data_IF_509170174104
#
_entry.id   IF_509170174104
#
_cell.length_a   1.000
_cell.length_b   1.000
_cell.length_c   1.000
_cell.angle_alpha   90.00
_cell.angle_beta   90.00
_cell.angle_gamma   90.00
#
_symmetry.space_group_name_H-M   'P 1'
#
loop_
_entity.id
_entity.type
_entity.pdbx_description
1 polymer ?
#
# COMPACT_ATOMS: atom_id res chain seq x y z
N UNK A 1 33.43 -11.63 -16.59
CA UNK A 1 33.56 -10.87 -16.06
C UNK A 1 32.65 -10.56 -15.13
N UNK A 2 32.34 -11.25 -13.70
CA UNK A 2 31.34 -11.13 -13.08
C UNK A 2 31.45 -9.48 -12.43
N UNK A 3 30.48 -8.66 -12.78
CA UNK A 3 30.03 -8.04 -11.69
C UNK A 3 29.34 -8.15 -10.35
N UNK A 4 30.28 -7.90 -9.65
CA UNK A 4 30.22 -8.15 -8.09
C UNK A 4 30.03 -7.28 -7.20
N UNK A 5 28.45 -6.60 -7.51
CA UNK A 5 28.64 -5.54 -6.12
C UNK A 5 26.72 -5.94 -6.10
N UNK A 6 26.30 -6.39 -4.89
CA UNK A 6 24.96 -7.06 -4.85
C UNK A 6 24.69 -5.72 -4.14
N UNK A 7 23.33 -4.57 -5.08
CA UNK A 7 23.30 -3.92 -4.50
C UNK A 7 22.88 -4.10 -2.75
N UNK A 8 23.60 -3.43 -2.18
CA UNK A 8 23.29 -3.17 -0.50
C UNK A 8 21.83 -2.63 -0.50
N UNK A 9 20.54 -3.13 -0.39
CA UNK A 9 19.66 -2.39 -0.15
C UNK A 9 19.72 -1.75 0.99
N UNK A 10 18.89 -0.65 1.21
CA UNK A 10 19.21 0.13 2.10
C UNK A 10 18.51 -0.72 3.22
N UNK A 11 19.39 0.04 4.82
CA UNK A 11 18.25 -0.53 5.90
C UNK A 11 16.85 -0.25 5.84
N UNK A 12 15.74 -1.66 6.34
CA UNK A 12 14.63 -0.95 6.57
C UNK A 12 13.91 0.23 7.05
N UNK A 13 12.87 0.50 6.91
CA UNK A 13 12.67 2.10 7.22
C UNK A 13 12.53 2.39 8.95
N UNK A 14 12.52 1.30 10.04
CA UNK A 14 12.41 1.36 11.40
C UNK A 14 13.68 1.73 12.06
N UNK A 15 14.88 1.85 11.20
CA UNK A 15 16.37 2.39 11.34
C UNK A 15 17.17 2.85 10.28
N UNK A 16 17.25 4.23 10.28
CA UNK A 16 18.39 4.76 9.23
C UNK A 16 19.81 4.83 9.85
N UNK A 17 20.72 3.73 9.48
CA UNK A 17 21.77 4.17 9.93
C UNK A 17 22.56 5.64 9.21
N UNK A 18 22.83 6.42 10.08
CA UNK A 18 23.61 7.49 10.02
C UNK A 18 25.19 6.71 9.78
N UNK A 19 25.69 7.99 8.72
CA UNK A 19 27.36 8.13 8.02
C UNK A 19 28.30 7.79 9.44
N UNK A 20 27.76 8.37 10.78
CA UNK A 20 28.30 8.04 12.18
C UNK A 20 28.45 6.53 12.67
N UNK A 21 27.55 5.94 11.97
CA UNK A 21 27.12 4.44 12.57
C UNK A 21 26.28 4.35 13.62
N UNK A 22 25.59 5.85 13.59
CA UNK A 22 24.08 5.82 15.26
C UNK A 22 23.40 4.99 14.00
N UNK A 23 22.19 4.54 14.81
CA UNK A 23 20.90 4.29 14.26
C UNK A 23 19.85 5.05 14.53
N UNK A 24 19.02 5.57 13.99
CA UNK A 24 17.70 6.54 14.17
C UNK A 24 16.48 6.05 13.94
N UNK A 25 15.50 6.53 14.26
CA UNK A 25 13.98 6.16 14.27
C UNK A 25 13.44 6.91 12.85
N UNK A 26 13.00 6.55 12.26
CA UNK A 26 12.53 7.07 10.43
C UNK A 26 11.33 7.63 11.45
N UNK A 27 10.54 7.92 10.74
CA UNK A 27 9.22 8.69 11.02
C UNK A 27 8.21 7.63 10.18
N UNK A 28 7.18 6.68 11.03
CA UNK A 28 6.67 6.04 10.16
C UNK A 28 5.63 6.32 9.92
N UNK A 29 4.54 6.19 8.81
CA UNK A 29 3.56 6.37 8.57
C UNK A 29 2.31 5.82 8.65
N UNK A 30 2.56 4.78 9.55
CA UNK A 30 1.76 4.05 10.48
C UNK A 30 1.73 3.33 11.98
N UNK A 31 0.79 2.76 12.70
CA UNK A 31 0.98 2.70 14.06
C UNK A 31 1.50 1.69 14.50
N UNK A 32 2.11 0.89 14.73
CA UNK A 32 2.82 -0.65 15.11
C UNK A 32 1.79 -0.86 16.10
N UNK A 33 0.79 -2.15 15.82
CA UNK A 33 0.02 -3.08 16.52
C UNK A 33 0.35 -4.29 16.95
N UNK A 34 -0.07 -5.12 18.04
CA UNK A 34 0.09 -6.19 17.91
C UNK A 34 0.03 -7.25 17.03
N UNK A 35 0.84 -8.29 16.92
CA UNK A 35 0.52 -9.09 16.21
C UNK A 35 0.35 -10.50 15.90
N UNK A 36 -0.22 -10.64 17.51
CA UNK A 36 -0.79 -11.97 17.59
C UNK A 36 -2.09 -12.02 16.83
N UNK A 37 -1.70 -13.27 16.20
CA UNK A 37 -3.33 -13.84 15.19
C UNK A 37 -4.65 -14.61 16.57
N UNK A 38 -5.20 -14.68 16.28
CA UNK A 38 -6.31 -15.04 16.87
C UNK A 38 -6.41 -16.71 15.95
N UNK A 39 -7.76 -17.44 16.95
CA UNK A 39 -7.42 -18.90 15.67
C UNK A 39 -8.38 -18.88 14.70
N UNK A 40 -8.89 -17.83 14.52
CA UNK A 40 -9.52 -17.87 13.13
C UNK A 40 -8.49 -17.08 12.09
N UNK A 41 -7.86 -15.64 12.40
CA UNK A 41 -6.70 -15.47 12.00
C UNK A 41 -5.63 -16.75 11.83
N UNK A 42 -5.26 -17.36 12.45
CA UNK A 42 -4.90 -18.32 12.50
C UNK A 42 -4.71 -19.19 11.33
N UNK A 43 -5.92 -19.78 11.34
CA UNK A 43 -6.31 -20.88 10.33
C UNK A 43 -6.24 -20.55 8.84
N UNK A 44 -6.54 -19.11 8.46
CA UNK A 44 -6.22 -18.08 6.98
C UNK A 44 -4.98 -18.47 6.54
N UNK A 45 -3.78 -17.73 8.48
CA UNK A 45 -2.34 -17.91 7.80
C UNK A 45 -1.95 -19.23 7.26
N UNK A 46 -2.63 -20.22 7.84
CA UNK A 46 -2.02 -21.63 7.65
C UNK A 46 -2.32 -21.92 6.40
N UNK A 47 -3.69 -21.85 5.92
CA UNK A 47 -4.10 -21.80 4.45
C UNK A 47 -3.62 -20.95 3.25
N UNK A 48 -3.47 -19.60 3.39
CA UNK A 48 -3.01 -19.25 2.50
C UNK A 48 -1.86 -18.55 2.35
N UNK A 49 -0.75 -18.25 3.32
CA UNK A 49 0.63 -17.54 3.54
C UNK A 49 1.42 -18.00 2.73
N UNK A 50 1.40 -19.31 2.71
CA UNK A 50 2.50 -20.06 2.30
C UNK A 50 2.95 -19.62 0.70
N UNK A 51 1.48 -19.61 -0.11
CA UNK A 51 1.00 -18.59 -1.54
C UNK A 51 1.16 -17.78 -1.73
N UNK A 52 0.50 -16.95 -0.68
CA UNK A 52 0.15 -14.99 -0.95
C UNK A 52 0.94 -14.44 0.01
N UNK A 53 1.34 -14.48 0.93
CA UNK A 53 2.66 -13.59 1.68
C UNK A 53 3.57 -14.06 1.23
N UNK A 54 4.29 -12.50 0.67
CA UNK A 54 5.59 -12.83 0.28
C UNK A 54 6.88 -12.68 1.78
N UNK A 55 7.47 -13.54 2.15
CA UNK A 55 8.24 -13.40 3.31
C UNK A 55 8.95 -12.41 3.23
N UNK A 56 9.71 -12.12 4.16
CA UNK A 56 10.27 -10.66 4.92
C UNK A 56 11.34 -10.82 4.58
N UNK A 57 12.03 -11.89 4.48
CA UNK A 57 13.64 -12.36 4.11
C UNK A 57 13.55 -12.36 2.93
N UNK A 58 12.91 -12.96 2.36
CA UNK A 58 12.92 -13.14 0.32
C UNK A 58 12.71 -11.74 -0.08
N UNK A 59 12.57 -10.56 0.49
CA UNK A 59 12.67 -8.96 -0.42
C UNK A 59 14.23 -8.74 -0.26
N UNK A 60 14.57 -9.61 0.47
CA UNK A 60 16.53 -9.11 0.60
C UNK A 60 17.09 -9.55 -0.21
N UNK A 61 16.74 -11.02 -1.09
CA UNK A 61 17.47 -11.52 -1.26
C UNK A 61 17.69 -11.20 -2.90
N UNK A 62 19.41 -11.39 -3.24
CA UNK A 62 19.72 -11.04 -4.60
C UNK A 62 19.02 -11.30 -5.76
N UNK A 63 18.51 -10.52 -6.69
CA UNK A 63 17.65 -11.21 -7.67
C UNK A 63 15.53 -11.61 -7.13
N UNK A 64 15.72 -10.53 -6.35
CA UNK A 64 14.24 -10.50 -5.75
C UNK A 64 13.54 -9.86 -7.06
N UNK A 65 11.66 -10.87 -7.39
CA UNK A 65 11.11 -10.05 -8.49
C UNK A 65 10.08 -10.51 -7.99
N UNK A 66 9.02 -9.21 -8.44
CA UNK A 66 7.77 -9.31 -7.69
C UNK A 66 7.14 -10.57 -8.66
N UNK A 67 7.27 -10.17 -10.06
CA UNK A 67 6.96 -11.16 -11.14
C UNK A 67 7.18 -12.63 -11.09
N UNK A 68 7.65 -12.94 -10.50
CA UNK A 68 8.21 -14.54 -9.98
C UNK A 68 7.61 -14.98 -8.99
N UNK A 69 6.88 -13.70 -8.07
CA UNK A 69 5.94 -13.90 -7.04
C UNK A 69 4.47 -14.16 -7.40
N UNK A 70 4.33 -13.73 -8.60
CA UNK A 70 2.72 -13.58 -9.24
C UNK A 70 2.69 -14.54 -9.74
N UNK A 71 4.07 -15.48 -10.43
CA UNK A 71 3.98 -16.44 -11.51
C UNK A 71 3.27 -16.03 -13.26
N UNK A 72 2.83 -14.96 -13.29
CA UNK A 72 2.43 -14.43 -14.50
C UNK A 72 2.66 -13.10 -14.40
N UNK A 73 2.34 -12.49 -15.87
CA UNK A 73 2.82 -11.19 -16.25
C UNK A 73 1.32 -10.75 -16.38
N UNK A 74 1.06 -9.34 -15.96
CA UNK A 74 -0.10 -8.99 -16.11
C UNK A 74 -0.31 -7.03 -15.09
N UNK A 75 -0.75 -6.22 -15.56
CA UNK A 75 -1.25 -5.15 -15.38
C UNK A 75 -0.69 -4.76 -13.17
N UNK A 76 0.30 -4.38 -13.01
CA UNK A 76 -0.05 -4.02 -11.19
C UNK A 76 0.30 -2.99 -10.49
N UNK A 77 -1.76 -3.53 -9.93
CA UNK A 77 -1.69 -2.76 -8.83
C UNK A 77 -1.13 -2.63 -7.70
N UNK A 78 -0.88 -1.53 -6.90
CA UNK A 78 -0.66 -1.63 -5.84
C UNK A 78 -1.77 -1.02 -4.60
N UNK A 79 -2.32 -1.85 -4.00
CA UNK A 79 -2.80 -1.28 -2.41
C UNK A 79 -1.86 -0.78 -1.73
N UNK A 80 -1.90 0.25 -0.80
CA UNK A 80 -1.45 0.62 0.11
C UNK A 80 -2.30 0.72 1.60
N UNK A 81 -2.09 0.10 2.44
CA UNK A 81 -2.74 -0.37 3.66
C UNK A 81 -4.23 -0.76 3.64
N UNK A 82 -3.90 -1.87 2.87
CA UNK A 82 -5.20 -2.64 2.76
C UNK A 82 -6.28 -3.21 3.83
N UNK A 83 -5.61 -3.08 5.00
CA UNK A 83 -6.18 -3.28 6.05
C UNK A 83 -6.76 -4.61 6.63
N UNK A 84 -7.79 -5.00 6.94
CA UNK A 84 -8.94 -6.20 6.82
C UNK A 84 -9.07 -6.58 5.45
N UNK A 85 -8.42 -6.22 4.29
CA UNK A 85 -8.82 -6.55 2.79
C UNK A 85 -10.22 -6.44 2.77
N UNK A 86 -11.16 -5.96 2.82
CA UNK A 86 -12.37 -5.49 2.16
C UNK A 86 -12.65 -4.81 1.44
N UNK A 87 -11.83 -4.07 1.22
CA UNK A 87 -11.48 -3.43 -1.01
C UNK A 87 -10.55 -4.34 -1.32
N UNK A 88 -9.63 -4.71 -1.26
CA UNK A 88 -8.73 -4.97 -2.00
C UNK A 88 -9.29 -7.13 -2.21
N UNK A 89 -10.29 -7.34 -1.47
CA UNK A 89 -10.48 -9.04 -2.17
C UNK A 89 -11.60 -8.78 -2.93
N UNK A 90 -12.68 -7.71 -2.57
CA UNK A 90 -13.64 -7.42 -4.37
C UNK A 90 -13.14 -6.84 -5.14
N UNK A 91 -12.43 -5.52 -5.20
CA UNK A 91 -11.27 -4.95 -6.75
C UNK A 91 -10.70 -6.50 -6.89
N UNK A 92 -10.04 -7.35 -6.43
CA UNK A 92 -8.60 -8.38 -6.79
C UNK A 92 -9.71 -9.20 -7.78
N UNK A 93 -11.12 -9.74 -6.99
CA UNK A 93 -12.50 -10.33 -8.10
C UNK A 93 -12.91 -10.04 -8.96
N UNK A 94 -13.18 -8.61 -9.31
CA UNK A 94 -13.24 -7.89 -9.96
C UNK A 94 -12.37 -7.53 -11.29
N UNK A 95 -10.94 -7.98 -10.99
CA UNK A 95 -10.12 -7.62 -11.68
C UNK A 95 -8.99 -8.80 -11.84
N UNK A 96 -9.14 -9.86 -12.64
CA UNK A 96 -8.64 -11.60 -12.70
C UNK A 96 -7.26 -11.15 -13.07
N UNK A 97 -7.50 -10.30 -14.20
CA UNK A 97 -5.99 -10.23 -15.50
C UNK A 97 -5.09 -9.01 -14.05
N UNK A 98 -5.48 -8.18 -13.49
CA UNK A 98 -3.93 -7.66 -13.20
C UNK A 98 -3.41 -8.70 -11.63
N UNK A 99 -2.32 -7.76 -11.63
CA UNK A 99 -1.69 -8.76 -9.91
C UNK A 99 -1.93 -7.57 -9.25
N UNK A 100 -2.25 -7.81 -8.20
CA UNK A 100 -2.44 -6.91 -7.12
C UNK A 100 -1.74 -7.01 -5.53
N UNK A 101 -0.52 -5.86 -5.71
CA UNK A 101 0.32 -5.97 -4.34
C UNK A 101 -0.37 -5.42 -3.04
N UNK A 102 -0.96 -6.01 -2.33
CA UNK A 102 -1.25 -5.74 -0.90
C UNK A 102 -0.01 -5.32 0.17
N UNK A 103 -0.01 -4.19 0.70
CA UNK A 103 0.85 -4.13 1.24
C UNK A 103 0.09 -3.32 2.65
N UNK A 104 0.52 -4.55 3.64
CA UNK A 104 -0.48 -4.25 5.07
C UNK A 104 0.72 -4.76 5.92
N UNK A 105 1.02 -4.12 7.17
CA UNK A 105 2.40 -4.09 7.83
C UNK A 105 1.90 -5.10 9.15
N UNK A 106 0.06 -4.82 9.75
CA UNK A 106 -0.53 -5.34 10.84
C UNK A 106 -0.79 -7.11 10.25
N UNK A 107 -0.16 -7.61 10.75
CA UNK A 107 -0.40 -9.51 10.84
C UNK A 107 -1.34 -10.05 10.60
N UNK A 108 -2.33 -9.52 12.22
CA UNK A 108 -3.38 -9.52 12.23
C UNK A 108 -4.91 -9.36 10.68
N UNK A 109 -4.35 -8.22 10.58
CA UNK A 109 -5.09 -7.30 9.15
C UNK A 109 -4.92 -7.85 7.71
N UNK A 110 -3.38 -8.28 7.72
CA UNK A 110 -2.98 -9.62 6.03
C UNK A 110 -3.75 -11.15 6.46
N UNK A 111 -3.97 -11.56 7.75
CA UNK A 111 -4.84 -12.65 7.91
C UNK A 111 -6.03 -12.70 7.87
N UNK A 112 -6.91 -11.85 7.88
CA UNK A 112 -8.27 -11.47 7.73
C UNK A 112 -8.25 -10.90 6.21
N UNK A 113 -7.62 -10.57 5.97
CA UNK A 113 -7.31 -10.39 4.21
C UNK A 113 -7.09 -11.61 3.27
N UNK A 114 -6.19 -12.31 3.60
CA UNK A 114 -6.42 -13.94 3.63
C UNK A 114 -7.74 -14.81 3.82
N UNK A 115 -8.27 -13.94 4.83
CA UNK A 115 -9.38 -15.16 4.56
C UNK A 115 -10.51 -14.82 3.39
N UNK A 116 -10.61 -13.37 3.23
CA UNK A 116 -11.33 -12.70 2.43
C UNK A 116 -11.20 -12.40 0.89
N UNK A 117 -9.83 -12.72 0.90
CA UNK A 117 -9.16 -12.60 -0.74
C UNK A 117 -9.99 -14.01 -1.23
N UNK A 118 -9.54 -15.26 -0.39
CA UNK A 118 -10.08 -16.60 -0.54
C UNK A 118 -11.25 -16.60 -0.65
N UNK A 119 -12.15 -16.41 0.14
CA UNK A 119 -13.76 -16.66 0.24
C UNK A 119 -14.00 -15.59 -1.17
N UNK A 120 -13.61 -14.91 -1.98
CA UNK A 120 -13.82 -14.00 -2.83
C UNK A 120 -13.32 -14.44 -4.31
N UNK A 121 -12.52 -16.02 -3.87
CA UNK A 121 -12.15 -16.49 -5.00
C UNK A 121 -10.95 -15.78 -5.67
N UNK A 122 -10.22 -14.78 -5.17
CA UNK A 122 -9.23 -14.10 -5.96
C UNK A 122 -8.12 -15.02 -5.83
N UNK A 123 -7.29 -14.89 -6.71
CA UNK A 123 -6.08 -15.35 -6.85
C UNK A 123 -4.63 -14.63 -7.11
N UNK A 124 -5.09 -13.64 -7.46
CA UNK A 124 -4.40 -12.91 -8.16
C UNK A 124 -3.50 -11.56 -7.13
N UNK A 125 -4.10 -11.60 -6.03
CA UNK A 125 -3.02 -11.05 -4.90
C UNK A 125 -2.05 -11.58 -4.11
N UNK A 126 -1.22 -10.73 -3.79
CA UNK A 126 -0.08 -11.15 -2.67
C UNK A 126 0.52 -9.76 -1.86
N UNK A 127 0.66 -10.01 -0.59
CA UNK A 127 0.87 -9.48 0.29
C UNK A 127 2.05 -9.40 0.79
N UNK A 128 2.78 -8.12 1.31
CA UNK A 128 3.95 -7.80 1.57
C UNK A 128 4.02 -7.12 3.00
N UNK A 129 4.84 -7.54 3.75
CA UNK A 129 4.38 -6.93 5.30
C UNK A 129 5.67 -5.88 5.59
N UNK A 130 6.46 -5.50 4.97
CA UNK A 130 7.32 -4.52 4.49
C UNK A 130 6.56 -3.02 4.26
N UNK A 131 7.01 -2.45 5.14
CA UNK A 131 6.97 -0.69 4.92
C UNK A 131 6.38 -0.52 3.37
N UNK A 132 5.38 0.14 3.28
CA UNK A 132 4.63 0.34 1.83
C UNK A 132 5.89 1.49 0.78
N UNK A 133 6.72 2.21 1.70
CA UNK A 133 6.93 3.50 0.99
C UNK A 133 8.52 2.69 0.44
N UNK A 134 8.92 2.04 1.83
CA UNK A 134 10.06 1.37 0.96
C UNK A 134 10.07 0.35 0.16
N UNK A 135 8.79 -0.46 0.70
CA UNK A 135 8.63 -1.18 -1.45
C UNK A 135 8.67 -0.81 -2.23
N UNK A 136 8.10 0.21 -2.62
CA UNK A 136 7.69 1.17 -3.30
C UNK A 136 9.40 1.82 -4.24
N UNK A 137 9.96 2.32 -3.08
CA UNK A 137 11.04 2.65 -3.47
C UNK A 137 12.16 1.87 -4.32
N UNK A 138 12.08 0.51 -3.51
CA UNK A 138 13.19 -0.36 -3.58
C UNK A 138 12.72 -2.23 -4.20
N UNK A 139 11.61 -1.82 -4.40
CA UNK A 139 10.96 -3.69 -5.01
C UNK A 139 10.41 -3.38 -6.30
N UNK A 140 9.92 -1.80 -6.54
CA UNK A 140 8.64 -1.87 -7.85
C UNK A 140 9.24 -1.11 -8.79
N UNK A 141 9.51 -1.48 -9.43
CA UNK A 141 10.54 -0.57 -11.03
C UNK A 141 9.71 0.47 -11.64
N UNK A 142 10.23 1.45 -11.37
CA UNK A 142 9.93 2.57 -12.18
C UNK A 142 8.89 2.44 -13.23
N UNK A 143 7.93 3.41 -13.31
CA UNK A 143 6.97 3.27 -14.78
C UNK A 143 6.34 1.93 -14.91
N UNK A 144 6.02 1.02 -14.23
CA UNK A 144 5.55 -0.68 -14.03
C UNK A 144 4.05 -0.61 -13.30
N UNK A 145 3.66 0.44 -12.52
CA UNK A 145 2.49 0.34 -11.80
C UNK A 145 1.31 0.81 -12.50
N UNK A 146 0.30 -0.04 -12.80
CA UNK A 146 -0.98 0.89 -13.87
C UNK A 146 -2.03 1.15 -12.47
N UNK A 147 -2.13 0.97 -11.38
CA UNK A 147 -2.87 1.78 -10.27
C UNK A 147 -2.57 1.44 -9.11
N UNK A 148 -2.84 2.78 -8.45
CA UNK A 148 -2.38 2.83 -6.72
C UNK A 148 -3.67 3.05 -6.26
N UNK A 149 -4.03 2.24 -4.82
CA UNK A 149 -5.19 2.65 -4.15
C UNK A 149 -4.37 2.68 -2.85
N UNK A 150 -5.17 3.89 -2.16
CA UNK A 150 -4.73 4.96 -0.89
C UNK A 150 -6.00 4.69 -0.21
N UNK A 151 -6.64 3.90 0.09
CA UNK A 151 -7.97 4.06 1.09
C UNK A 151 -7.98 4.27 2.71
N UNK A 152 -8.49 5.36 2.76
CA UNK A 152 -8.61 5.60 4.77
C UNK A 152 -6.96 5.67 5.08
N UNK A 153 -6.20 6.57 4.54
CA UNK A 153 -4.79 6.21 5.18
C UNK A 153 -4.98 7.01 6.96
N UNK A 154 -3.85 6.51 7.78
CA UNK A 154 -4.46 7.06 9.12
C UNK A 154 -4.25 9.09 8.88
N UNK A 155 -5.25 9.39 9.36
CA UNK A 155 -5.11 11.18 9.30
C UNK A 155 -4.06 11.98 10.22
N UNK A 156 -3.72 11.20 10.96
CA UNK A 156 -2.82 11.79 12.15
C UNK A 156 -3.40 12.92 12.56
N UNK A 157 -4.49 13.30 13.25
CA UNK A 157 -5.39 14.40 13.80
C UNK A 157 -4.34 15.57 14.43
N UNK A 158 -3.30 15.01 15.12
CA UNK A 158 -2.82 16.20 15.69
C UNK A 158 -1.53 16.65 14.60
N UNK A 159 -1.00 18.36 15.08
CA UNK A 159 -0.37 18.81 13.76
C UNK A 159 0.91 18.45 13.73
N UNK A 160 1.70 17.85 14.77
CA UNK A 160 2.67 17.45 15.34
C UNK A 160 3.29 16.00 14.74
N UNK A 161 2.01 15.15 14.20
CA UNK A 161 2.15 14.32 13.53
C UNK A 161 1.74 14.20 12.16
N UNK A 162 1.26 15.75 11.29
CA UNK A 162 1.16 15.23 10.05
C UNK A 162 2.20 14.89 9.01
N UNK A 163 3.40 15.57 9.74
CA UNK A 163 4.73 14.57 9.53
C UNK A 163 4.69 13.04 8.54
N UNK A 164 3.91 12.29 9.32
CA UNK A 164 3.75 10.75 9.65
C UNK A 164 2.26 10.62 8.35
N UNK A 165 1.99 11.69 7.47
CA UNK A 165 0.44 11.83 6.77
C UNK A 165 1.81 10.72 5.41
N UNK A 166 0.97 9.92 5.10
CA UNK A 166 1.23 9.14 3.44
C UNK A 166 1.54 9.91 2.81
N UNK A 167 0.36 11.06 1.95
CA UNK A 167 0.88 11.53 1.48
C UNK A 167 1.29 13.28 1.75
N UNK A 168 2.63 13.10 1.35
CA UNK A 168 3.55 13.75 1.48
C UNK A 168 4.15 14.38 0.35
N UNK A 169 4.64 15.63 -0.07
CA UNK A 169 5.67 15.86 -1.60
C UNK A 169 6.62 14.96 -1.99
N UNK A 170 7.03 14.19 -0.68
CA UNK A 170 8.14 13.57 -1.48
C UNK A 170 7.60 12.33 -1.70
N UNK A 171 6.62 11.63 -0.73
CA UNK A 171 5.87 10.30 -1.45
C UNK A 171 4.99 10.59 -2.55
N UNK A 172 4.43 11.72 -2.73
CA UNK A 172 3.80 11.64 -4.38
C UNK A 172 4.55 11.30 -5.14
N UNK A 173 5.99 12.56 -5.16
CA UNK A 173 6.70 12.65 -6.42
C UNK A 173 6.88 10.68 -6.48
N UNK A 174 7.62 10.10 -5.23
CA UNK A 174 7.82 8.79 -5.65
C UNK A 174 6.61 7.47 -6.06
N UNK A 175 5.76 8.14 -5.97
CA UNK A 175 4.74 7.38 -6.05
C UNK A 175 4.11 7.43 -7.73
N UNK A 176 4.01 8.53 -8.07
CA UNK A 176 4.21 8.99 -9.62
C UNK A 176 5.43 9.04 -10.41
N UNK A 177 6.38 8.49 -9.62
CA UNK A 177 7.49 8.00 -10.68
C UNK A 177 7.64 6.43 -10.96
N UNK A 178 5.92 5.83 -10.07
CA UNK A 178 6.29 4.41 -10.04
C UNK A 178 4.84 4.04 -10.84
N UNK A 179 4.19 4.80 -11.29
CA UNK A 179 2.80 4.75 -12.06
C UNK A 179 3.62 4.93 -13.44
N UNK A 180 2.88 4.01 -13.79
CA UNK A 180 3.34 3.73 -15.46
C UNK A 180 2.27 4.97 -16.47
N UNK A 181 2.58 5.68 -17.74
CA UNK A 181 2.30 6.68 -18.19
C UNK A 181 0.63 6.11 -18.44
N UNK A 182 -0.49 7.41 -18.28
CA UNK A 182 -1.43 7.44 -17.90
C UNK A 182 -2.17 5.81 -16.28
N UNK A 183 -0.88 5.31 -15.84
CA UNK A 183 -1.85 5.18 -14.62
C UNK A 183 -2.35 6.24 -13.75
N UNK A 184 -2.70 5.61 -12.32
CA UNK A 184 -3.79 5.89 -11.72
C UNK A 184 -3.91 6.02 -10.35
N UNK A 185 -3.75 6.95 -9.67
CA UNK A 185 -3.64 6.90 -8.26
C UNK A 185 -5.24 7.21 -7.51
N UNK A 186 -5.94 6.48 -6.92
CA UNK A 186 -6.80 6.59 -6.24
C UNK A 186 -7.21 7.15 -4.96
N UNK A 187 -7.63 7.57 -4.27
CA UNK A 187 -7.55 8.04 -2.56
C UNK A 187 -8.84 8.53 -2.34
N UNK A 188 -9.55 7.90 -1.26
CA UNK A 188 -10.50 8.09 -0.37
C UNK A 188 -9.80 8.64 1.24
N UNK A 189 -10.72 9.51 1.81
CA UNK A 189 -10.65 9.87 3.00
C UNK A 189 -11.89 10.12 4.11
N UNK A 190 -12.07 10.04 4.96
CA UNK A 190 -12.92 10.42 5.89
C UNK A 190 -12.73 11.60 7.23
N UNK A 191 -11.34 12.25 6.48
CA UNK A 191 -10.65 13.55 7.13
C UNK A 191 -10.64 14.81 6.41
N UNK A 192 -11.89 15.74 6.25
CA UNK A 192 -11.81 17.08 5.67
C UNK A 192 -10.39 17.39 5.51
N UNK A 193 -9.80 17.79 6.51
CA UNK A 193 -8.59 18.70 6.12
C UNK A 193 -7.20 17.56 5.87
N UNK A 194 -7.24 16.51 5.67
CA UNK A 194 -6.67 15.38 5.18
C UNK A 194 -7.03 15.38 3.48
N UNK A 195 -8.10 15.62 3.26
CA UNK A 195 -8.54 15.45 1.92
C UNK A 195 -7.63 16.97 1.22
N UNK A 196 -8.33 17.86 1.64
CA UNK A 196 -7.49 19.25 1.71
C UNK A 196 -6.04 19.34 1.07
N UNK A 197 -4.84 19.02 2.44
CA UNK A 197 -3.92 18.30 2.16
C UNK A 197 -3.62 17.54 1.18
N UNK A 198 -4.25 16.66 0.49
CA UNK A 198 -3.94 15.46 -0.19
C UNK A 198 -4.20 16.59 -1.66
N UNK A 199 -4.88 16.68 -1.83
CA UNK A 199 -5.27 18.47 -3.16
C UNK A 199 -4.06 18.94 -3.29
N UNK A 200 -3.60 19.74 -2.37
CA UNK A 200 -2.67 20.90 -2.02
C UNK A 200 -0.98 19.70 -2.55
N UNK A 201 -1.12 18.49 -2.31
CA UNK A 201 0.50 18.36 -2.76
C UNK A 201 0.42 17.57 -3.80
N UNK A 202 -0.88 16.96 -4.34
CA UNK A 202 -1.06 16.32 -5.54
C UNK A 202 -1.20 17.07 -7.00
N UNK A 203 -1.99 18.15 -6.54
CA UNK A 203 -1.78 19.24 -7.55
C UNK A 203 -0.47 20.19 -7.86
N UNK A 204 0.48 20.21 -6.92
CA UNK A 204 1.72 20.52 -7.14
C UNK A 204 2.42 19.95 -7.29
N UNK A 205 2.02 18.02 -7.43
CA UNK A 205 3.04 17.22 -8.10
C UNK A 205 3.14 17.41 -9.91
N UNK A 206 4.13 17.21 -10.47
CA UNK A 206 4.04 18.10 -12.40
C UNK A 206 4.19 16.79 -12.90
N UNK A 207 3.95 15.57 -12.23
CA UNK A 207 3.75 14.25 -12.96
C UNK A 207 2.18 13.69 -12.91
N UNK A 208 1.50 15.01 -12.27
CA UNK A 208 0.42 14.14 -11.54
C UNK A 208 -1.27 14.76 -12.09
N UNK A 209 -1.82 14.74 -12.15
CA UNK A 209 -3.09 15.75 -12.97
C UNK A 209 -4.76 15.11 -12.30
N UNK A 210 -5.28 15.56 -11.83
CA UNK A 210 -6.66 15.13 -11.54
C UNK A 210 -7.45 15.83 -10.29
N UNK A 211 -7.87 15.76 -9.14
CA UNK A 211 -8.72 15.97 -8.24
C UNK A 211 -9.87 15.03 -7.39
N UNK A 212 -10.56 16.09 -7.10
CA UNK A 212 -11.53 15.42 -6.33
C UNK A 212 -12.54 14.76 -7.22
N UNK A 213 -13.35 14.07 -7.07
CA UNK A 213 -13.96 12.83 -7.80
C UNK A 213 -15.14 12.59 -6.90
N UNK A 214 -16.52 12.03 -7.85
CA UNK A 214 -17.59 11.52 -7.24
C UNK A 214 -17.03 10.26 -6.69
N UNK A 215 -18.05 9.53 -5.62
CA UNK A 215 -17.21 8.13 -5.36
C UNK A 215 -16.77 7.15 -6.04
N UNK A 216 -15.92 6.55 -6.37
CA UNK A 216 -16.10 5.08 -7.47
C UNK A 216 -16.83 4.12 -7.00
N UNK A 217 -17.23 3.78 -7.95
CA UNK A 217 -18.56 2.64 -7.43
C UNK A 217 -18.21 1.40 -7.20
N UNK A 218 -17.30 0.74 -8.09
CA UNK A 218 -16.19 -0.14 -7.92
C UNK A 218 -15.83 -0.72 -6.47
N UNK A 219 -15.76 0.78 -5.40
CA UNK A 219 -14.73 0.51 -4.18
C UNK A 219 -16.10 0.29 -3.42
N UNK A 220 -15.96 -0.97 -2.81
CA UNK A 220 -16.93 -1.15 -1.67
C UNK A 220 -16.75 -0.47 -0.44
N UNK A 221 -17.79 -0.42 0.17
CA UNK A 221 -18.15 0.32 1.59
C UNK A 221 -17.40 -0.46 2.33
N UNK A 222 -16.18 0.42 2.76
CA UNK A 222 -15.08 -0.33 3.87
C UNK A 222 -15.66 -0.44 5.61
N UNK A 223 -15.32 -1.22 6.59
CA UNK A 223 -15.53 -0.40 7.73
C UNK A 223 -14.67 0.79 8.17
N UNK A 224 -14.12 1.42 7.47
CA UNK A 224 -13.86 3.24 7.97
C UNK A 224 -14.63 3.60 7.27
N UNK A 225 -15.16 3.46 5.93
CA UNK A 225 -15.93 4.33 5.47
C UNK A 225 -17.78 4.12 6.09
N UNK A 226 -18.08 3.02 6.51
CA UNK A 226 -18.76 3.16 7.69
C UNK A 226 -18.94 3.65 8.79
N UNK A 227 -18.04 3.37 9.23
CA UNK A 227 -17.28 4.55 10.67
C UNK A 227 -17.34 5.81 10.49
N UNK A 228 -16.91 6.33 9.45
CA UNK A 228 -16.57 7.67 8.65
C UNK A 228 -18.63 8.01 8.69
N UNK A 229 -19.15 7.27 7.73
CA UNK A 229 -20.14 7.79 7.96
C UNK A 229 -21.23 8.10 8.62
N UNK A 230 -21.04 7.04 9.86
CA UNK A 230 -21.79 6.85 10.88
C UNK A 230 -21.45 8.14 12.29
N UNK A 231 -20.70 9.22 11.62
CA UNK A 231 -20.36 10.31 12.52
C UNK A 231 -20.42 11.24 11.67
N UNK A 232 -21.28 10.93 10.70
CA UNK A 232 -21.90 12.25 9.36
C UNK A 232 -20.12 13.26 9.04
N UNK A 233 -19.36 11.68 8.95
CA UNK A 233 -18.36 12.36 8.08
C UNK A 233 -18.38 12.23 6.43
N UNK A 234 -18.10 13.71 6.09
CA UNK A 234 -17.69 13.48 4.27
C UNK A 234 -16.45 12.48 4.27
N UNK A 235 -17.29 11.67 3.24
CA UNK A 235 -16.20 10.22 2.43
C UNK A 235 -15.38 11.66 1.05
N UNK A 236 -14.41 11.88 0.76
CA UNK A 236 -13.76 12.77 -0.36
C UNK A 236 -12.87 11.18 -1.29
N UNK A 237 -13.34 11.49 -2.11
CA UNK A 237 -12.66 10.37 -3.38
C UNK A 237 -11.89 11.15 -4.35
N UNK A 238 -10.49 11.03 -4.11
CA UNK A 238 -9.65 11.82 -5.35
C UNK A 238 -9.14 10.53 -6.67
N UNK A 239 -8.66 11.22 -7.34
CA UNK A 239 -8.13 10.46 -8.74
C UNK A 239 -7.16 11.31 -9.32
N UNK A 240 -5.79 11.08 -9.29
CA UNK A 240 -4.89 11.46 -9.75
C UNK A 240 -4.44 10.74 -11.22
N UNK A 241 -3.92 11.55 -12.34
CA UNK A 241 -3.19 10.83 -13.40
C UNK A 241 -1.95 10.47 -13.72
N UNK A 242 -0.91 10.00 -14.09
CA UNK A 242 0.41 10.07 -14.54
C UNK A 242 0.08 10.51 -15.91
#
# INVERSE_FOLDING_TARGET
>A
MTDPNPQIRPARPHQKLLDDGRTVREVLTYTRRGSRLDAKQQKAWDAYAAEWVIPDEAVDEPGFSLESWFGRKGPLIVDIGGGVGEATAVLAANRPEANILALEVWRPGVAESLARVGAAGATNVRFCSVDALWTLENLVEPVSVSEVWTFFPDPWHKTRHHKRRLVTPTNARMIAERLAPGGIWRLATDWVEYAEQMVEVLDAEPLLSGGVVERWDERPVTKFERKGLAKDRVITDLLYRR
#
